data_IF_818803800659
#
_entry.id   IF_818803800659
#
_cell.length_a   1.000
_cell.length_b   1.000
_cell.length_c   1.000
_cell.angle_alpha   90.00
_cell.angle_beta   90.00
_cell.angle_gamma   90.00
#
_symmetry.space_group_name_H-M   'P 1'
#
loop_
_entity.id
_entity.type
_entity.pdbx_description
1 polymer ?
#
# COMPACT_ATOMS: atom_id res chain seq x y z
N UNK A 1 25.30 9.82 -20.87
CA UNK A 1 24.86 10.89 -21.57
C UNK A 1 24.59 10.69 -23.17
N UNK A 2 23.53 11.32 -24.01
CA UNK A 2 23.98 11.56 -24.98
C UNK A 2 24.90 13.10 -25.55
N UNK A 3 25.54 13.37 -26.23
CA UNK A 3 26.08 14.62 -26.59
C UNK A 3 25.26 15.28 -26.82
N UNK A 4 24.30 15.23 -27.45
CA UNK A 4 22.86 16.02 -27.57
C UNK A 4 21.98 16.29 -26.42
N UNK A 5 22.25 17.21 -25.97
CA UNK A 5 21.44 17.30 -24.46
C UNK A 5 19.48 17.49 -24.52
N UNK A 6 19.34 18.03 -25.80
CA UNK A 6 17.98 17.86 -26.13
C UNK A 6 17.31 16.04 -26.41
N UNK A 7 18.21 15.36 -26.15
CA UNK A 7 17.51 13.56 -26.71
C UNK A 7 17.91 13.22 -25.28
N UNK A 8 18.55 13.63 -23.76
CA UNK A 8 18.20 13.18 -22.91
C UNK A 8 17.10 12.97 -22.30
N UNK A 9 16.70 12.48 -21.98
CA UNK A 9 15.09 12.05 -21.26
C UNK A 9 15.61 11.79 -19.68
N UNK A 10 16.64 11.44 -19.31
CA UNK A 10 17.01 11.48 -18.04
C UNK A 10 18.11 12.04 -17.46
N UNK A 11 18.36 12.65 -16.41
CA UNK A 11 19.52 13.78 -16.18
C UNK A 11 19.93 13.69 -14.10
N UNK A 12 20.59 13.20 -14.11
CA UNK A 12 21.24 12.54 -12.85
C UNK A 12 22.62 13.80 -12.44
N UNK A 13 22.08 14.47 -11.42
CA UNK A 13 23.38 15.30 -10.60
C UNK A 13 23.35 15.19 -9.13
N UNK A 14 22.76 14.22 -8.73
CA UNK A 14 22.90 14.15 -7.36
C UNK A 14 23.99 14.41 -6.90
N UNK A 15 24.34 14.72 -5.46
CA UNK A 15 25.60 14.47 -4.66
C UNK A 15 26.72 15.53 -5.42
N UNK A 16 25.88 16.47 -5.98
CA UNK A 16 27.19 17.52 -6.71
C UNK A 16 27.71 18.48 -6.05
N UNK A 17 27.02 18.50 -4.61
CA UNK A 17 27.50 19.72 -4.14
C UNK A 17 26.46 21.46 -4.87
N UNK A 18 25.54 21.19 -5.83
CA UNK A 18 25.61 22.18 -6.23
C UNK A 18 24.31 22.94 -5.46
N UNK A 19 24.69 24.33 -5.82
CA UNK A 19 23.98 25.49 -5.05
C UNK A 19 22.63 25.93 -5.60
N UNK A 20 22.63 26.13 -7.13
CA UNK A 20 21.86 26.44 -8.34
C UNK A 20 21.79 25.67 -9.34
N UNK A 21 20.05 25.26 -9.62
CA UNK A 21 19.88 24.79 -10.55
C UNK A 21 19.99 26.11 -12.07
N UNK A 22 21.22 25.51 -12.63
CA UNK A 22 21.20 26.31 -14.13
C UNK A 22 21.66 25.63 -15.56
N UNK A 23 22.22 26.63 -16.64
CA UNK A 23 22.44 25.49 -17.65
C UNK A 23 21.53 24.35 -18.28
N UNK A 24 20.48 24.30 -17.92
CA UNK A 24 19.28 23.18 -17.98
C UNK A 24 18.56 23.85 -19.44
N UNK A 25 18.60 24.67 -20.23
CA UNK A 25 17.63 25.66 -21.23
C UNK A 25 18.19 24.20 -22.48
N UNK A 26 18.83 23.51 -22.71
CA UNK A 26 18.84 22.93 -24.08
C UNK A 26 18.29 21.32 -24.05
N UNK A 27 18.03 21.32 -22.35
CA UNK A 27 17.71 19.53 -21.67
C UNK A 27 16.15 19.49 -22.38
N UNK A 28 15.42 19.99 -23.19
CA UNK A 28 14.30 20.16 -23.83
C UNK A 28 12.87 18.86 -23.79
N UNK A 29 14.12 17.73 -24.24
CA UNK A 29 13.21 16.43 -24.14
C UNK A 29 13.29 15.99 -22.55
N UNK A 30 13.53 16.08 -21.67
CA UNK A 30 14.01 15.70 -20.29
C UNK A 30 12.87 15.32 -19.81
N UNK A 31 12.71 14.17 -19.34
CA UNK A 31 11.07 13.73 -18.75
C UNK A 31 11.78 13.00 -16.91
N UNK A 32 12.69 13.11 -16.91
CA UNK A 32 13.30 12.82 -15.49
C UNK A 32 14.61 13.46 -15.09
N UNK A 33 14.20 14.11 -13.47
CA UNK A 33 15.68 14.93 -13.26
C UNK A 33 15.74 14.55 -11.66
N UNK A 34 17.01 13.83 -11.62
CA UNK A 34 17.48 13.40 -9.85
C UNK A 34 18.61 14.16 -9.92
N UNK A 35 17.70 15.44 -8.49
CA UNK A 35 18.61 16.33 -8.12
C UNK A 35 18.49 16.41 -7.06
N UNK A 36 18.88 15.33 -6.33
CA UNK A 36 18.85 14.87 -4.48
C UNK A 36 20.01 15.30 -4.05
N UNK A 37 20.31 15.06 -2.74
CA UNK A 37 21.70 15.81 -2.20
C UNK A 37 22.12 16.69 -2.99
N UNK A 38 22.01 17.92 -2.61
CA UNK A 38 22.24 18.78 -3.15
C UNK A 38 22.22 20.35 -2.06
N UNK A 39 22.64 21.57 -2.46
CA UNK A 39 22.37 22.37 -1.60
C UNK A 39 21.56 23.89 -1.94
N UNK A 40 20.71 23.04 -3.32
CA UNK A 40 19.60 23.97 -3.85
C UNK A 40 18.79 24.49 -2.60
N UNK A 41 18.73 25.74 -2.52
CA UNK A 41 17.73 26.52 -1.38
C UNK A 41 16.09 27.04 -2.42
N UNK A 42 16.44 27.35 -3.77
CA UNK A 42 15.20 27.68 -4.58
C UNK A 42 15.02 26.54 -5.59
N UNK A 43 13.70 25.85 -6.19
CA UNK A 43 13.36 25.97 -7.63
C UNK A 43 13.74 27.18 -8.61
N UNK A 44 14.73 26.87 -9.33
CA UNK A 44 14.63 27.81 -10.17
C UNK A 44 15.45 26.72 -11.80
N UNK A 45 15.41 27.76 -12.94
CA UNK A 45 16.28 26.76 -14.18
C UNK A 45 15.43 25.85 -14.91
N UNK A 46 14.12 25.22 -14.38
CA UNK A 46 13.45 24.57 -14.79
C UNK A 46 12.06 24.87 -15.93
N UNK A 47 12.54 26.28 -16.68
CA UNK A 47 11.53 26.97 -17.32
C UNK A 47 11.45 26.07 -18.53
N UNK A 48 12.30 26.15 -19.07
CA UNK A 48 12.73 25.09 -20.44
C UNK A 48 12.24 23.66 -20.73
N UNK A 49 12.18 23.06 -19.39
CA UNK A 49 11.81 21.25 -19.06
C UNK A 49 10.48 21.35 -19.33
N UNK A 50 9.52 21.67 -20.38
CA UNK A 50 8.24 21.45 -20.98
C UNK A 50 7.74 19.92 -20.36
N UNK A 51 8.62 19.15 -21.18
CA UNK A 51 8.35 17.36 -21.09
C UNK A 51 8.41 16.61 -19.83
N UNK A 52 9.37 17.54 -18.65
CA UNK A 52 9.67 16.92 -17.18
C UNK A 52 7.89 16.22 -16.45
N UNK A 53 8.41 14.90 -16.17
CA UNK A 53 7.43 14.26 -15.49
C UNK A 53 7.66 13.77 -14.26
N UNK A 54 8.85 13.52 -13.28
CA UNK A 54 9.21 13.47 -12.58
C UNK A 54 10.72 14.27 -12.33
N UNK A 55 10.57 14.32 -10.96
CA UNK A 55 11.50 15.27 -10.19
C UNK A 55 11.92 15.17 -8.97
N UNK A 56 12.67 14.96 -8.56
CA UNK A 56 13.36 14.61 -7.15
C UNK A 56 14.26 15.70 -6.56
N UNK A 57 14.39 16.17 -5.64
CA UNK A 57 14.94 17.38 -5.08
C UNK A 57 14.81 17.29 -3.94
N UNK A 58 14.92 15.86 -3.18
CA UNK A 58 15.49 15.52 -1.46
C UNK A 58 16.61 15.47 -0.84
N UNK A 59 16.46 16.11 -0.06
CA UNK A 59 17.42 16.06 0.85
C UNK A 59 18.22 17.56 0.00
N UNK A 60 17.60 18.77 -0.04
CA UNK A 60 18.22 19.91 -0.26
C UNK A 60 17.64 21.28 0.42
N UNK A 61 17.92 22.21 0.42
CA UNK A 61 17.89 23.32 1.22
C UNK A 61 16.55 24.45 1.68
N UNK A 62 15.53 23.63 -0.06
CA UNK A 62 14.35 24.44 -0.39
C UNK A 62 13.54 24.55 0.57
N UNK A 63 12.63 26.21 0.69
CA UNK A 63 11.64 26.76 1.46
C UNK A 63 10.57 26.67 1.19
N UNK A 64 10.14 26.64 -0.47
CA UNK A 64 9.14 26.65 -0.89
C UNK A 64 9.14 26.06 -2.48
N UNK A 65 7.90 25.83 -2.89
CA UNK A 65 7.43 25.02 -3.87
C UNK A 65 7.33 26.56 -4.46
N UNK A 66 7.96 26.86 -5.91
CA UNK A 66 8.81 27.92 -7.11
C UNK A 66 9.01 27.31 -8.19
N UNK A 67 8.64 28.37 -9.34
CA UNK A 67 9.00 28.29 -10.84
C UNK A 67 8.51 27.03 -11.25
N UNK A 68 7.32 26.30 -10.92
CA UNK A 68 7.65 25.36 -11.75
C UNK A 68 6.00 25.45 -13.28
N UNK A 69 5.83 26.68 -13.01
CA UNK A 69 4.92 27.28 -13.88
C UNK A 69 4.49 26.04 -15.46
N UNK A 70 5.69 26.28 -16.09
CA UNK A 70 5.68 25.57 -17.28
C UNK A 70 5.85 23.83 -17.31
N UNK A 71 5.82 23.26 -15.95
CA UNK A 71 6.08 22.08 -15.93
C UNK A 71 4.67 21.15 -15.59
N UNK A 72 3.49 21.65 -16.48
CA UNK A 72 2.63 21.11 -16.46
C UNK A 72 1.98 19.41 -16.86
N UNK A 73 3.57 18.50 -17.31
CA UNK A 73 3.12 17.27 -17.36
C UNK A 73 3.89 16.55 -16.09
N UNK A 74 4.51 17.37 -14.80
CA UNK A 74 4.51 16.87 -14.10
C UNK A 74 3.63 15.84 -13.37
N UNK A 75 4.05 14.44 -12.91
CA UNK A 75 3.30 13.58 -12.31
C UNK A 75 3.45 12.88 -11.37
N UNK A 76 5.52 13.28 -10.80
CA UNK A 76 5.78 12.92 -9.39
C UNK A 76 6.48 14.20 -9.40
N UNK A 77 6.60 14.67 -8.06
CA UNK A 77 7.01 15.62 -7.23
C UNK A 77 7.56 15.44 -5.49
N UNK A 78 9.00 15.28 -5.76
CA UNK A 78 9.66 14.71 -4.32
C UNK A 78 10.45 15.62 -3.83
N UNK A 79 10.28 15.88 -2.61
CA UNK A 79 10.59 16.86 -1.90
C UNK A 79 10.95 16.44 -0.67
N UNK A 80 11.64 15.23 -0.18
CA UNK A 80 12.17 14.93 1.14
C UNK A 80 12.80 15.58 1.67
N UNK A 81 13.03 15.89 2.92
CA UNK A 81 14.23 16.52 3.83
C UNK A 81 14.42 18.26 3.46
N UNK A 82 13.15 18.77 3.27
CA UNK A 82 13.67 19.90 3.13
C UNK A 82 12.83 21.11 3.76
N UNK A 83 12.83 22.20 3.79
CA UNK A 83 12.69 23.13 4.90
C UNK A 83 11.06 23.86 3.97
N UNK A 84 10.36 23.18 3.31
CA UNK A 84 9.13 23.62 3.03
C UNK A 84 8.06 23.51 4.42
N UNK A 85 7.66 25.19 4.38
CA UNK A 85 6.53 25.39 5.13
C UNK A 85 5.25 25.25 4.78
N UNK A 86 4.93 25.24 3.51
CA UNK A 86 3.33 25.74 2.59
C UNK A 86 3.52 25.22 1.18
N UNK A 87 2.63 24.12 0.77
CA UNK A 87 2.30 23.95 0.05
C UNK A 87 1.73 24.94 -1.12
N UNK A 88 2.12 25.12 -2.08
CA UNK A 88 2.10 26.66 -2.54
C UNK A 88 2.97 25.83 -4.31
N UNK A 89 1.72 26.71 -5.48
CA UNK A 89 2.75 26.44 -7.11
C UNK A 89 2.09 25.11 -7.55
N UNK A 90 1.16 24.64 -6.59
CA UNK A 90 0.84 23.50 -7.76
C UNK A 90 -0.36 23.71 -8.52
N UNK A 91 -1.33 24.31 -8.39
CA UNK A 91 -2.53 24.43 -8.75
C UNK A 91 -2.60 24.05 -10.15
N UNK A 92 -1.62 24.30 -11.31
CA UNK A 92 -1.64 24.24 -12.45
C UNK A 92 -0.94 23.16 -12.82
N UNK A 93 -0.36 21.94 -12.19
CA UNK A 93 -0.02 20.80 -12.08
C UNK A 93 -1.45 20.00 -12.21
N UNK A 94 -1.70 19.77 -13.61
CA UNK A 94 -2.95 18.78 -13.13
C UNK A 94 -3.01 17.17 -13.38
N UNK A 95 -1.50 17.07 -13.82
CA UNK A 95 -1.01 15.56 -13.76
C UNK A 95 -0.32 14.94 -12.79
N UNK A 96 -0.19 15.91 -11.85
CA UNK A 96 0.54 15.79 -10.68
C UNK A 96 -0.48 14.47 -9.91
N UNK A 97 0.18 13.19 -9.89
CA UNK A 97 -0.41 12.34 -8.90
C UNK A 97 0.27 11.85 -7.96
N UNK A 98 1.62 11.98 -7.97
CA UNK A 98 2.41 11.79 -6.29
C UNK A 98 3.02 12.89 -6.05
N UNK A 99 2.99 13.58 -4.59
CA UNK A 99 3.74 14.21 -4.06
C UNK A 99 3.99 13.97 -3.03
N UNK A 100 5.60 13.80 -2.20
CA UNK A 100 6.77 13.25 -1.69
C UNK A 100 6.86 14.87 -0.90
N UNK A 101 6.96 15.23 0.27
CA UNK A 101 7.46 16.24 1.20
C UNK A 101 7.21 16.08 2.60
N UNK A 102 7.90 14.57 2.62
CA UNK A 102 8.16 14.47 4.31
C UNK A 102 9.22 14.89 4.59
N UNK A 103 9.28 15.23 6.00
CA UNK A 103 10.58 15.25 6.72
C UNK A 103 10.41 17.09 6.34
N UNK A 104 9.39 17.64 6.12
CA UNK A 104 9.02 19.27 6.12
C UNK A 104 8.49 19.90 7.61
N UNK A 105 8.44 21.39 7.30
CA UNK A 105 7.94 22.19 8.61
C UNK A 105 6.36 22.54 8.13
N UNK A 106 5.90 21.41 7.25
CA UNK A 106 3.85 21.91 6.93
C UNK A 106 3.49 22.13 7.93
N UNK A 107 2.64 22.72 8.12
CA UNK A 107 1.94 22.56 9.05
C UNK A 107 1.56 23.64 10.23
N UNK A 108 3.05 24.69 10.57
CA UNK A 108 2.75 25.66 11.25
C UNK A 108 1.61 26.60 11.16
N UNK A 109 1.45 26.96 9.73
CA UNK A 109 0.10 28.02 9.79
C UNK A 109 -1.47 27.00 9.36
N UNK A 110 -1.26 26.10 9.74
CA UNK A 110 -2.64 25.57 9.68
C UNK A 110 -2.89 25.11 8.47
N UNK A 111 -4.63 25.48 7.82
CA UNK A 111 -5.12 24.58 7.07
C UNK A 111 -4.35 25.40 5.50
N UNK A 112 -4.03 26.86 5.77
CA UNK A 112 -3.74 27.47 5.06
C UNK A 112 -2.68 27.16 4.27
N UNK A 113 -1.67 26.39 5.17
CA UNK A 113 -0.54 25.24 4.58
C UNK A 113 -0.61 24.41 3.59
N UNK A 114 -1.99 23.73 3.38
CA UNK A 114 -2.43 22.55 3.12
C UNK A 114 -3.41 22.76 2.11
N UNK A 115 -4.17 23.42 2.03
CA UNK A 115 -5.14 24.17 1.10
C UNK A 115 -5.08 23.73 0.07
N UNK A 116 -3.84 23.91 -0.37
CA UNK A 116 -3.85 23.96 -2.44
C UNK A 116 -3.84 22.74 -2.63
N UNK A 117 -3.60 21.51 -1.94
CA UNK A 117 -3.64 19.88 -2.22
C UNK A 117 -4.91 19.99 -2.95
N UNK A 118 -6.08 21.13 -2.10
CA UNK A 118 -7.83 20.24 -3.09
C UNK A 118 -7.72 21.38 -4.19
N UNK A 119 -6.93 22.78 -4.05
CA UNK A 119 -7.38 23.64 -5.31
C UNK A 119 -6.54 22.66 -6.50
N UNK A 120 -5.36 21.74 -6.75
CA UNK A 120 -5.05 21.26 -7.40
C UNK A 120 -5.82 20.13 -8.13
N UNK A 121 -7.02 19.24 -7.68
CA UNK A 121 -7.90 18.24 -7.23
C UNK A 121 -9.21 18.90 -7.89
N UNK A 122 -9.76 20.61 -7.37
CA UNK A 122 -10.92 20.79 -7.83
C UNK A 122 -11.32 21.42 -9.48
N UNK A 123 -10.50 21.77 -10.13
CA UNK A 123 -10.00 21.99 -10.86
C UNK A 123 -11.20 21.27 -12.25
N UNK A 124 -11.52 20.45 -12.15
CA UNK A 124 -12.64 19.21 -12.92
C UNK A 124 -13.86 19.75 -13.10
N UNK A 125 -13.96 20.57 -13.50
CA UNK A 125 -15.23 21.10 -13.89
C UNK A 125 -16.39 20.31 -15.09
N UNK A 126 -15.97 19.26 -15.17
CA UNK A 126 -16.52 17.74 -16.09
C UNK A 126 -17.78 16.92 -15.20
N UNK A 127 -18.26 16.60 -15.98
CA UNK A 127 -19.60 15.66 -15.24
C UNK A 127 -19.27 14.70 -14.13
N UNK A 128 -19.20 14.62 -12.95
CA UNK A 128 -19.43 13.91 -11.69
C UNK A 128 -19.65 12.23 -12.35
N UNK A 129 -19.09 11.83 -12.69
CA UNK A 129 -18.27 10.04 -12.92
C UNK A 129 -17.99 9.47 -14.20
N UNK A 130 -16.56 10.11 -14.87
CA UNK A 130 -15.62 9.79 -15.40
C UNK A 130 -14.80 10.62 -15.53
N UNK A 131 -13.36 9.68 -14.83
CA UNK A 131 -11.96 9.43 -15.07
C UNK A 131 -11.68 7.91 -14.05
N UNK A 132 -11.58 7.16 -14.29
CA UNK A 132 -10.32 5.76 -14.03
C UNK A 132 -8.97 6.24 -14.42
N UNK A 133 -9.34 7.65 -15.38
CA UNK A 133 -8.11 8.21 -15.75
C UNK A 133 -7.18 9.06 -14.70
N UNK A 134 -6.49 8.40 -13.39
CA UNK A 134 -5.70 9.46 -12.42
C UNK A 134 -5.27 10.35 -12.52
N UNK A 135 -6.64 11.62 -12.71
CA UNK A 135 -6.37 13.23 -12.97
C UNK A 135 -6.36 13.50 -10.86
N UNK A 136 -5.34 14.23 -10.91
CA UNK A 136 -5.07 15.01 -9.59
C UNK A 136 -4.11 14.16 -8.90
N UNK A 137 -4.03 14.31 -7.76
CA UNK A 137 -3.07 13.81 -6.62
C UNK A 137 -3.68 12.87 -5.90
N UNK A 138 -3.41 11.58 -5.71
CA UNK A 138 -3.52 10.56 -5.39
C UNK A 138 -2.96 9.62 -4.20
N UNK A 139 -1.49 10.07 -4.41
CA UNK A 139 -0.45 9.77 -3.32
C UNK A 139 0.41 11.13 -2.77
N UNK A 140 0.35 11.33 -1.40
CA UNK A 140 0.73 12.20 -0.27
C UNK A 140 1.68 11.32 0.63
N UNK A 141 2.90 11.89 0.40
CA UNK A 141 3.63 12.03 1.42
C UNK A 141 3.45 13.34 2.53
N UNK A 142 3.50 13.19 3.92
CA UNK A 142 3.58 14.46 4.53
C UNK A 142 3.93 13.95 5.81
N UNK A 143 4.66 12.66 5.96
CA UNK A 143 5.31 12.69 6.85
C UNK A 143 6.05 13.17 7.73
N UNK A 144 6.43 13.01 9.30
CA UNK A 144 7.02 14.40 9.92
C UNK A 144 6.72 15.45 9.78
N UNK A 145 5.86 16.25 9.43
CA UNK A 145 5.50 17.54 9.12
C UNK A 145 5.20 18.04 10.04
N UNK A 146 4.63 19.46 10.87
CA UNK A 146 4.31 20.11 11.83
C UNK A 146 2.51 20.37 11.95
N UNK A 147 1.94 19.69 11.24
CA UNK A 147 0.56 19.12 10.86
C UNK A 147 -0.33 19.03 12.42
N UNK A 148 -0.94 19.70 13.17
CA UNK A 148 -1.19 19.71 14.37
C UNK A 148 -2.91 19.93 14.52
N UNK A 149 -3.33 19.93 13.65
CA UNK A 149 -5.42 20.45 13.52
C UNK A 149 -5.98 19.71 13.02
N UNK A 150 -6.37 18.65 13.83
CA UNK A 150 -6.90 17.36 13.09
C UNK A 150 -8.35 17.44 12.25
N UNK A 151 -9.15 18.97 13.30
CA UNK A 151 -10.87 18.79 13.08
C UNK A 151 -10.55 19.70 11.28
N UNK A 152 -9.62 20.59 11.48
CA UNK A 152 -10.14 21.16 10.01
C UNK A 152 -9.27 20.54 8.51
N UNK A 153 -7.97 19.96 9.20
CA UNK A 153 -7.36 19.64 8.41
C UNK A 153 -7.94 18.13 7.75
N UNK A 154 -8.64 17.54 8.36
CA UNK A 154 -9.62 16.00 8.06
C UNK A 154 -10.59 16.26 7.22
N UNK A 155 -11.34 17.71 7.76
CA UNK A 155 -12.65 17.87 7.37
C UNK A 155 -12.93 18.52 5.71
N UNK A 156 -12.18 19.50 5.93
CA UNK A 156 -11.61 20.75 5.14
C UNK A 156 -10.79 20.62 4.03
N UNK A 157 -9.77 19.70 4.23
CA UNK A 157 -8.95 18.76 2.93
C UNK A 157 -9.42 17.67 2.69
N UNK A 158 -8.91 16.71 3.02
CA UNK A 158 -8.30 15.47 2.69
C UNK A 158 -9.68 14.84 2.27
N UNK A 159 -10.64 14.96 3.19
CA UNK A 159 -12.14 14.77 3.17
C UNK A 159 -13.17 14.75 1.92
N UNK A 160 -12.60 16.23 0.93
CA UNK A 160 -12.37 16.86 -0.41
C UNK A 160 -11.87 16.53 -1.03
N UNK A 161 -10.63 15.30 -0.85
CA UNK A 161 -9.68 14.61 -2.01
C UNK A 161 -10.17 13.45 -2.38
N UNK A 162 -11.15 13.49 -3.25
CA UNK A 162 -12.25 12.21 -3.46
C UNK A 162 -10.92 11.37 -4.08
N UNK A 163 -9.84 11.69 -4.95
CA UNK A 163 -9.41 10.98 -5.67
C UNK A 163 -7.90 10.38 -4.89
N UNK A 164 -7.80 10.92 -3.25
CA UNK A 164 -6.12 10.40 -2.45
C UNK A 164 -6.67 8.90 -2.31
N UNK A 165 -5.61 8.45 -2.76
CA UNK A 165 -5.33 6.95 -2.72
C UNK A 165 -4.07 6.51 -1.51
N UNK A 166 -3.24 7.15 -1.26
CA UNK A 166 -1.86 6.89 -0.50
C UNK A 166 -2.00 8.11 0.00
N UNK A 167 -1.78 8.36 1.46
CA UNK A 167 -1.68 9.03 2.65
C UNK A 167 -0.53 8.93 3.47
N UNK A 168 0.21 9.24 4.05
CA UNK A 168 1.18 9.09 4.79
C UNK A 168 1.50 10.70 5.76
N UNK A 169 1.01 10.64 6.88
CA UNK A 169 0.82 11.72 8.05
C UNK A 169 1.68 11.03 9.38
N UNK A 170 2.64 9.66 9.29
CA UNK A 170 3.45 9.34 10.51
C UNK A 170 3.99 10.66 11.20
N UNK A 171 4.46 10.72 12.61
CA UNK A 171 5.41 11.57 13.05
C UNK A 171 5.01 13.66 13.00
N UNK A 172 3.49 13.46 12.42
CA UNK A 172 2.76 14.85 13.02
C UNK A 172 2.48 14.99 14.32
N UNK A 173 2.15 15.87 14.50
CA UNK A 173 1.24 16.10 16.05
C UNK A 173 -0.46 15.79 16.09
N UNK A 174 -0.73 16.17 14.51
CA UNK A 174 -2.52 15.52 14.48
C UNK A 174 -2.69 14.21 14.48
N UNK A 175 -1.67 13.14 14.51
CA UNK A 175 -1.77 11.76 14.64
C UNK A 175 -2.37 11.76 16.13
N UNK A 176 -1.50 12.03 17.32
CA UNK A 176 -1.60 12.07 18.51
C UNK A 176 -2.96 12.72 18.57
N UNK A 177 -3.49 13.33 18.50
CA UNK A 177 -4.73 14.69 18.61
C UNK A 177 -5.97 13.56 18.05
N UNK A 178 -5.88 12.41 17.20
CA UNK A 178 -6.94 12.17 16.56
C UNK A 178 -6.95 11.11 17.26
N UNK A 179 -8.65 10.89 18.22
CA UNK A 179 -9.05 9.09 18.52
C UNK A 179 -9.11 8.20 17.50
N UNK A 180 -8.70 6.67 17.79
CA UNK A 180 -8.64 6.03 17.11
C UNK A 180 -8.15 6.37 15.72
N UNK A 181 -7.01 6.99 15.40
CA UNK A 181 -6.52 8.37 14.07
C UNK A 181 -6.62 7.14 13.05
N UNK A 182 -6.48 6.02 13.25
CA UNK A 182 -6.49 5.01 11.71
C UNK A 182 -7.85 4.73 11.10
N UNK A 183 -8.82 4.30 12.19
CA UNK A 183 -10.07 3.76 12.43
C UNK A 183 -11.08 5.02 11.47
N UNK A 184 -10.59 6.64 12.31
CA UNK A 184 -11.14 7.40 12.00
C UNK A 184 -10.60 7.75 10.68
N UNK A 185 -10.07 7.89 9.83
CA UNK A 185 -9.19 8.59 8.74
C UNK A 185 -9.81 6.88 7.51
N UNK A 186 -9.74 5.87 7.96
CA UNK A 186 -10.46 4.71 7.11
C UNK A 186 -11.88 4.71 6.73
N UNK A 187 -12.75 5.14 8.20
CA UNK A 187 -13.97 5.02 8.20
C UNK A 187 -14.61 6.49 7.04
N UNK A 188 -13.72 8.06 7.72
CA UNK A 188 -13.80 9.06 6.65
C UNK A 188 -13.71 9.05 5.44
N UNK A 189 -12.39 8.63 4.63
CA UNK A 189 -12.01 8.21 3.33
C UNK A 189 -12.30 7.30 2.81
N UNK A 190 -13.55 7.11 1.96
CA UNK A 190 -13.42 5.48 1.46
C UNK A 190 -12.85 5.29 0.25
N UNK A 191 -12.28 6.11 -0.87
CA UNK A 191 -11.08 5.80 -1.96
C UNK A 191 -10.16 5.46 -0.99
N UNK A 192 -9.67 5.98 -0.23
CA UNK A 192 -8.10 5.83 0.76
C UNK A 192 -7.78 3.47 0.75
N UNK A 193 -6.55 3.76 0.00
CA UNK A 193 -5.98 2.18 -0.16
C UNK A 193 -4.78 2.00 0.92
N UNK A 194 -4.19 2.90 0.77
CA UNK A 194 -3.26 3.02 1.79
C UNK A 194 -2.77 3.79 2.82
N UNK A 195 -2.84 3.51 4.16
CA UNK A 195 -2.54 4.52 5.13
C UNK A 195 -0.79 4.44 5.89
N UNK A 196 -0.53 5.43 5.65
CA UNK A 196 0.96 5.33 6.47
C UNK A 196 1.27 3.70 5.84
N UNK A 197 1.92 3.14 6.63
CA UNK A 197 2.71 1.89 6.14
C UNK A 197 1.98 0.53 5.67
N UNK A 198 0.58 0.93 5.70
CA UNK A 198 -0.22 -0.32 5.72
C UNK A 198 -1.17 -0.15 4.99
N UNK A 199 -1.54 -1.09 3.60
CA UNK A 199 -2.91 -1.31 3.09
C UNK A 199 -3.70 -1.48 3.95
N UNK A 200 -5.24 -0.90 3.46
CA UNK A 200 -6.84 -0.74 3.81
C UNK A 200 -7.05 -2.00 3.08
N UNK A 201 -7.53 -3.58 4.17
CA UNK A 201 -8.63 -3.93 3.85
C UNK A 201 -10.12 -3.57 3.52
N UNK A 202 -10.84 -4.10 2.80
CA UNK A 202 -12.32 -4.64 2.73
C UNK A 202 -13.26 -4.59 4.35
N UNK A 203 -12.53 -5.74 4.92
CA UNK A 203 -13.04 -5.86 6.68
C UNK A 203 -12.61 -5.04 7.56
N UNK A 204 -11.26 -4.32 7.15
CA UNK A 204 -11.10 -3.27 8.45
C UNK A 204 -11.68 -2.00 8.48
N UNK A 205 -12.26 -1.81 7.00
CA UNK A 205 -12.82 -0.52 6.14
C UNK A 205 -14.66 -1.04 6.78
N UNK A 206 -15.15 -1.83 6.47
CA UNK A 206 -16.28 -2.07 7.27
C UNK A 206 -16.42 -2.39 8.96
N UNK A 207 -15.26 -2.86 9.28
CA UNK A 207 -15.21 -2.56 10.81
C UNK A 207 -14.99 -1.10 11.08
N UNK A 208 -14.48 -0.27 10.41
CA UNK A 208 -14.15 1.40 10.60
C UNK A 208 -15.47 2.05 10.59
N UNK A 209 -16.42 1.41 9.65
CA UNK A 209 -17.95 2.25 9.35
C UNK A 209 -18.72 1.69 10.41
N UNK A 210 -18.68 0.58 10.73
CA UNK A 210 -19.72 0.11 11.80
C UNK A 210 -19.39 0.71 13.43
N UNK A 211 -17.89 0.58 13.37
CA UNK A 211 -17.55 2.06 14.57
C UNK A 211 -18.09 2.86 14.95
N UNK A 212 -17.78 4.06 13.87
CA UNK A 212 -18.17 5.43 13.35
C UNK A 212 -19.74 5.42 13.84
N UNK A 213 -20.67 5.18 12.60
CA UNK A 213 -21.41 5.61 11.84
C UNK A 213 -23.23 4.53 12.64
N UNK A 214 -22.40 3.34 13.12
CA UNK A 214 -23.54 2.47 13.56
C UNK A 214 -24.18 2.29 15.01
N UNK A 215 -22.70 2.48 15.84
CA UNK A 215 -23.19 2.07 17.21
C UNK A 215 -21.38 2.32 18.01
N UNK A 216 -20.35 2.40 17.64
CA UNK A 216 -19.11 2.53 18.06
C UNK A 216 -18.62 0.83 18.67
N UNK A 217 -18.34 0.45 19.81
CA UNK A 217 -17.37 -0.88 20.26
C UNK A 217 -18.77 -2.07 20.00
N UNK A 218 -19.68 -2.02 19.94
CA UNK A 218 -20.55 -3.06 20.64
C UNK A 218 -20.88 -3.22 18.72
N UNK A 219 -21.34 -2.38 17.53
CA UNK A 219 -21.47 -2.54 16.05
C UNK A 219 -20.26 -3.18 15.39
N UNK A 220 -19.37 -2.49 15.95
CA UNK A 220 -17.50 -3.28 15.85
C UNK A 220 -17.86 -4.49 16.28
N UNK A 221 -17.96 -5.11 16.97
CA UNK A 221 -18.01 -6.19 17.64
C UNK A 221 -18.69 -7.46 16.81
N UNK A 222 -20.29 -6.91 16.78
CA UNK A 222 -21.49 -7.40 15.75
C UNK A 222 -20.99 -7.95 14.35
N UNK A 223 -19.94 -7.08 13.63
CA UNK A 223 -19.62 -6.74 12.22
C UNK A 223 -18.62 -7.73 12.08
N UNK A 224 -17.43 -7.89 13.33
CA UNK A 224 -16.21 -8.40 13.53
C UNK A 224 -16.39 -10.18 13.39
N UNK A 225 -17.86 -10.83 13.81
CA UNK A 225 -18.28 -11.81 14.33
C UNK A 225 -19.15 -12.17 12.90
N UNK A 226 -20.14 -11.47 12.44
CA UNK A 226 -20.43 -12.01 11.03
C UNK A 226 -19.00 -12.07 9.76
N UNK A 227 -18.43 -11.32 9.87
CA UNK A 227 -16.80 -11.54 8.84
C UNK A 227 -16.34 -12.60 9.46
N UNK A 228 -16.05 -13.34 10.46
CA UNK A 228 -15.70 -14.64 10.54
C UNK A 228 -16.38 -15.45 10.34
N UNK A 229 -17.98 -15.61 10.39
CA UNK A 229 -18.55 -16.10 9.99
C UNK A 229 -18.64 -16.24 8.09
N UNK A 230 -18.97 -15.38 8.00
CA UNK A 230 -18.68 -15.28 5.98
C UNK A 230 -17.10 -15.90 5.60
N UNK A 231 -16.15 -15.72 6.55
CA UNK A 231 -14.89 -16.36 6.07
C UNK A 231 -14.88 -17.41 6.52
N UNK A 232 -15.57 -18.15 7.00
CA UNK A 232 -15.18 -19.64 7.71
C UNK A 232 -16.04 -20.55 6.73
N UNK A 233 -17.50 -19.78 6.27
CA UNK A 233 -18.85 -20.49 5.54
C UNK A 233 -17.70 -20.86 4.23
N UNK A 234 -17.19 -20.00 3.63
CA UNK A 234 -16.26 -19.59 2.58
C UNK A 234 -14.91 -20.66 2.46
N UNK A 235 -14.71 -20.71 3.86
CA UNK A 235 -13.34 -21.51 3.75
C UNK A 235 -13.75 -23.03 4.33
N UNK A 236 -15.10 -23.27 4.77
CA UNK A 236 -15.80 -24.57 3.95
C UNK A 236 -16.40 -25.20 2.96
N UNK A 237 -16.55 -24.25 2.18
CA UNK A 237 -17.05 -24.21 0.98
C UNK A 237 -15.61 -24.65 -0.30
N UNK A 238 -14.46 -23.92 0.26
CA UNK A 238 -13.48 -24.31 -0.32
C UNK A 238 -13.31 -25.53 0.12
N UNK A 239 -13.12 -25.80 0.75
CA UNK A 239 -12.42 -27.28 1.10
C UNK A 239 -13.46 -28.57 0.85
N UNK A 240 -14.71 -28.13 0.54
CA UNK A 240 -15.67 -28.94 0.18
C UNK A 240 -15.52 -28.92 -1.78
N UNK A 241 -15.05 -28.05 -2.27
CA UNK A 241 -14.72 -27.70 -3.91
C UNK A 241 -13.38 -28.79 -3.77
N UNK A 242 -12.54 -28.48 -2.48
CA UNK A 242 -11.03 -29.01 -3.37
C UNK A 242 -11.15 -30.52 -2.65
N UNK A 243 -12.05 -30.93 -1.68
CA UNK A 243 -11.81 -32.62 -1.85
C UNK A 243 -12.49 -33.17 -2.92
N UNK A 244 -13.56 -32.39 -3.27
CA UNK A 244 -14.32 -32.89 -5.08
C UNK A 244 -13.46 -33.03 -5.94
N UNK A 245 -12.66 -32.17 -6.02
CA UNK A 245 -11.21 -32.16 -7.14
C UNK A 245 -10.13 -33.05 -6.59
N UNK A 246 -9.77 -33.41 -5.64
CA UNK A 246 -9.04 -34.70 -5.68
C UNK A 246 -9.54 -36.02 -5.46
N UNK A 247 -11.23 -35.94 -5.12
CA UNK A 247 -11.71 -37.20 -5.55
C UNK A 247 -11.78 -37.74 -6.90
N UNK A 248 -12.24 -36.61 -7.70
CA UNK A 248 -12.37 -36.67 -8.96
C UNK A 248 -10.98 -36.96 -9.87
N UNK A 249 -9.81 -36.35 -9.23
CA UNK A 249 -8.54 -36.81 -9.75
C UNK A 249 -7.82 -38.23 -9.69
N UNK A 250 -8.43 -38.68 -8.25
CA UNK A 250 -8.33 -40.09 -7.88
C UNK A 250 -8.76 -40.70 -9.24
N UNK A 251 -9.76 -40.90 -9.39
CA UNK A 251 -10.97 -41.54 -9.79
C UNK A 251 -10.10 -41.82 -11.73
N UNK A 252 -10.21 -40.60 -11.89
CA UNK A 252 -9.58 -40.25 -13.55
C UNK A 252 -8.74 -40.97 -13.59
N UNK A 253 -7.26 -41.03 -12.38
CA UNK A 253 -5.80 -41.79 -12.65
C UNK A 253 -6.51 -43.30 -11.96
N UNK A 254 -7.52 -43.52 -11.76
CA UNK A 254 -7.78 -44.90 -11.51
C UNK A 254 -8.15 -45.50 -12.93
N UNK A 255 -9.19 -44.32 -13.18
CA UNK A 255 -9.68 -44.98 -14.57
C UNK A 255 -8.46 -45.23 -15.61
N UNK A 256 -7.95 -43.91 -15.96
CA UNK A 256 -6.70 -44.13 -16.24
C UNK A 256 -5.49 -45.43 -16.30
N UNK A 257 -5.21 -45.69 -15.03
CA UNK A 257 -4.91 -47.23 -14.81
C UNK A 257 -5.40 -48.38 -15.58
N UNK A 258 -7.01 -48.16 -15.42
CA UNK A 258 -7.67 -49.47 -15.54
C UNK A 258 -7.54 -49.50 -16.97
N UNK A 259 -8.19 -48.54 -17.75
CA UNK A 259 -7.66 -49.02 -19.65
C UNK A 259 -6.31 -48.73 -19.83
N UNK A 260 -5.14 -48.51 -19.12
CA UNK A 260 -3.97 -48.98 -19.13
C UNK A 260 -3.88 -51.03 -19.14
N UNK A 261 -4.74 -51.23 -18.04
CA UNK A 261 -4.52 -52.50 -17.65
C UNK A 261 -5.39 -53.33 -18.80
N UNK A 262 -6.68 -52.81 -19.63
CA UNK A 262 -7.58 -53.29 -20.52
C UNK A 262 -7.25 -53.37 -21.88
N UNK A 263 -5.87 -52.29 -22.38
CA UNK A 263 -5.11 -52.54 -23.84
C UNK A 263 -4.41 -53.55 -24.04
N UNK A 264 -5.04 -54.33 -24.74
CA UNK A 264 -4.24 -55.82 -24.88
C UNK A 264 -3.12 -55.19 -25.94
N UNK A 265 -2.57 -54.12 -26.33
CA UNK A 265 -1.43 -53.72 -27.18
C UNK A 265 -0.24 -53.30 -25.62
N UNK A 266 -0.29 -53.45 -24.71
CA UNK A 266 0.85 -53.11 -23.56
C UNK A 266 0.82 -54.33 -22.85
N UNK A 267 1.69 -55.64 -22.94
CA UNK A 267 1.68 -56.43 -22.28
C UNK A 267 2.50 -56.27 -21.09
N UNK A 268 1.60 -57.04 -19.94
CA UNK A 268 2.22 -57.01 -18.86
C UNK A 268 3.75 -57.33 -18.12
N UNK A 269 4.21 -56.04 -17.38
CA UNK A 269 5.65 -56.35 -17.50
C UNK A 269 6.50 -57.29 -16.70
N UNK A 270 5.50 -58.12 -15.93
CA UNK A 270 5.73 -58.92 -15.57
C UNK A 270 5.93 -60.69 -16.33
N UNK A 271 5.15 -60.68 -17.71
CA UNK A 271 4.57 -61.79 -18.46
C UNK A 271 5.54 -61.89 -19.37
N UNK A 272 6.54 -60.63 -19.72
CA UNK A 272 7.54 -61.15 -20.77
C UNK A 272 9.14 -60.52 -20.48
N UNK A 273 9.66 -61.23 -20.17
CA UNK A 273 11.19 -60.87 -19.45
C UNK A 273 11.93 -60.49 -20.47
N UNK A 274 11.40 -60.12 -22.17
CA UNK A 274 12.33 -59.81 -22.73
C UNK A 274 12.12 -58.28 -23.29
N UNK A 275 11.09 -57.74 -22.34
CA UNK A 275 11.05 -55.81 -23.07
C UNK A 275 11.40 -54.99 -21.93
N UNK A 276 13.06 -54.99 -21.88
CA UNK A 276 13.40 -54.00 -21.22
C UNK A 276 13.03 -52.51 -21.21
N UNK A 277 13.22 -52.14 -20.29
CA UNK A 277 12.58 -50.38 -20.17
C UNK A 277 13.08 -49.57 -21.47
N UNK A 278 14.24 -49.97 -22.16
CA UNK A 278 14.71 -49.18 -23.31
C UNK A 278 13.84 -49.51 -24.10
N UNK A 279 13.36 -50.96 -24.65
CA UNK A 279 12.56 -51.30 -25.55
C UNK A 279 10.99 -50.59 -25.76
N UNK A 280 10.50 -49.98 -24.49
CA UNK A 280 9.73 -49.39 -24.19
C UNK A 280 9.45 -48.11 -24.33
N UNK A 281 10.80 -47.39 -24.26
CA UNK A 281 10.93 -45.77 -24.38
C UNK A 281 10.95 -45.69 -26.28
N UNK A 282 11.81 -47.16 -26.74
CA UNK A 282 11.81 -46.94 -28.23
C UNK A 282 10.76 -46.88 -29.34
N UNK A 283 9.66 -47.86 -28.71
CA UNK A 283 8.17 -47.95 -29.09
C UNK A 283 7.25 -47.06 -28.64
N UNK A 284 7.79 -45.85 -27.38
CA UNK A 284 6.52 -44.80 -27.80
C UNK A 284 7.50 -43.78 -28.27
N UNK A 285 8.58 -43.55 -28.43
CA UNK A 285 9.17 -42.74 -29.30
C UNK A 285 9.14 -43.18 -30.91
N UNK A 286 8.91 -43.97 -30.99
CA UNK A 286 8.44 -44.58 -32.88
C UNK A 286 6.96 -44.26 -32.89
N UNK A 287 6.15 -44.41 -32.03
CA UNK A 287 4.59 -44.03 -31.99
C UNK A 287 4.46 -43.11 -31.87
N UNK A 288 4.93 -41.94 -31.36
CA UNK A 288 5.17 -40.22 -31.24
C UNK A 288 5.85 -39.86 -32.63
N UNK A 289 6.51 -40.62 -33.06
CA UNK A 289 7.09 -40.14 -34.80
C UNK A 289 6.65 -40.49 -35.53
N UNK A 290 5.59 -41.86 -35.66
CA UNK A 290 4.49 -41.63 -36.87
C UNK A 290 3.29 -41.54 -36.66
N UNK A 291 2.88 -40.80 -34.97
CA UNK A 291 1.93 -39.90 -34.72
C UNK A 291 2.15 -38.28 -35.10
N UNK A 292 3.10 -37.81 -35.21
CA UNK A 292 3.61 -36.14 -34.94
C UNK A 292 4.36 -36.74 -36.19
N UNK A 293 4.59 -36.53 -37.52
CA UNK A 293 5.14 -36.47 -38.75
C UNK A 293 5.83 -35.04 -38.29
N UNK A 294 7.39 -35.15 -38.56
CA UNK A 294 7.91 -33.83 -38.17
C UNK A 294 7.54 -33.24 -36.98
N UNK A 295 9.22 -32.67 -36.29
CA UNK A 295 8.74 -31.42 -35.29
C UNK A 295 8.23 -30.60 -35.51
N UNK A 296 7.41 -29.90 -35.53
CA UNK A 296 6.77 -28.98 -34.91
C UNK A 296 6.77 -28.89 -33.52
N UNK A 297 7.25 -27.59 -32.79
CA UNK A 297 7.42 -27.26 -31.50
C UNK A 297 5.71 -26.78 -30.90
N UNK A 298 5.40 -28.09 -30.11
CA UNK A 298 4.54 -27.72 -29.55
C UNK A 298 4.49 -27.50 -28.16
N UNK A 299 3.74 -26.80 -27.37
CA UNK A 299 4.09 -26.23 -26.04
C UNK A 299 4.50 -27.41 -25.18
N UNK A 300 5.68 -27.07 -24.41
CA UNK A 300 5.75 -27.93 -23.10
C UNK A 300 4.50 -28.07 -21.92
N UNK A 301 4.48 -29.26 -21.91
CA UNK A 301 3.75 -29.94 -20.38
C UNK A 301 4.50 -29.12 -19.59
N UNK A 302 3.61 -29.07 -18.60
CA UNK A 302 4.00 -28.03 -17.38
C UNK A 302 4.70 -29.44 -16.35
N UNK A 303 6.30 -29.26 -16.19
CA UNK A 303 7.09 -29.43 -15.36
C UNK A 303 6.31 -29.25 -14.11
N UNK A 304 6.05 -30.29 -13.32
CA UNK A 304 5.96 -29.64 -11.76
C UNK A 304 7.19 -29.24 -10.84
N UNK A 305 7.12 -28.09 -10.22
CA UNK A 305 8.24 -27.69 -9.40
C UNK A 305 8.10 -28.77 -8.13
N UNK A 306 9.12 -29.51 -8.27
CA UNK A 306 9.55 -30.49 -6.86
C UNK A 306 9.22 -29.41 -5.76
N UNK A 307 8.67 -29.88 -4.21
CA UNK A 307 8.87 -29.10 -3.44
C UNK A 307 9.68 -28.36 -2.68
N UNK A 308 9.63 -26.87 -2.47
CA UNK A 308 11.03 -26.88 -2.26
C UNK A 308 11.21 -27.15 -0.40
N UNK A 309 11.99 -27.48 0.02
CA UNK A 309 12.14 -27.73 1.39
C UNK A 309 12.07 -26.89 2.32
N UNK A 310 11.37 -26.36 3.27
CA UNK A 310 10.73 -25.68 3.95
C UNK A 310 12.22 -25.51 4.95
N UNK A 311 12.83 -24.09 4.87
CA UNK A 311 13.52 -23.97 5.73
C UNK A 311 13.30 -23.69 7.23
N UNK A 312 13.76 -25.01 8.13
CA UNK A 312 13.33 -25.05 9.40
C UNK A 312 14.23 -23.67 10.11
N UNK A 313 13.76 -22.83 10.36
CA UNK A 313 14.41 -21.90 11.34
C UNK A 313 12.66 -21.49 12.12
N UNK A 314 12.45 -22.72 13.43
CA UNK A 314 13.12 -21.69 14.61
C UNK A 314 13.21 -19.75 14.36
N UNK A 315 11.36 -19.72 14.83
CA UNK A 315 11.70 -18.50 15.81
C UNK A 315 10.64 -19.16 16.59
N UNK A 316 10.85 -18.85 18.13
CA UNK A 316 10.56 -19.09 19.27
C UNK A 316 9.12 -18.29 19.06
N UNK A 317 8.00 -18.56 20.16
CA UNK A 317 7.32 -18.14 21.07
C UNK A 317 7.59 -16.47 21.29
N UNK A 318 7.38 -15.71 21.21
CA UNK A 318 6.23 -14.81 21.87
C UNK A 318 5.02 -13.60 21.47
N UNK A 319 4.04 -14.16 22.28
CA UNK A 319 3.10 -13.22 22.60
C UNK A 319 1.52 -14.50 23.13
N UNK A 320 1.52 -14.13 23.78
CA UNK A 320 0.70 -15.49 25.44
C UNK A 320 -0.77 -14.19 24.35
N UNK A 321 -1.58 -15.21 24.22
CA UNK A 321 -2.84 -15.03 24.53
C UNK A 321 -3.25 -16.24 24.91
N UNK A 322 -3.59 -15.87 26.33
CA UNK A 322 -3.60 -17.22 27.39
C UNK A 322 -5.86 -17.04 27.25
N UNK A 323 -6.25 -17.72 26.60
CA UNK A 323 -7.42 -18.04 26.66
C UNK A 323 -7.65 -18.51 28.37
N UNK A 324 -8.90 -18.19 28.58
CA UNK A 324 -9.07 -18.01 29.86
C UNK A 324 -10.77 -17.67 29.72
N UNK A 325 -11.39 -18.56 29.55
CA UNK A 325 -13.26 -18.22 29.81
C UNK A 325 -13.10 -19.14 31.00
N UNK A 326 -14.05 -18.63 32.24
CA UNK A 326 -14.06 -19.23 33.48
C UNK A 326 -15.08 -18.32 33.68
N UNK A 327 -16.47 -19.25 33.93
CA UNK A 327 -17.83 -18.48 34.32
C UNK A 327 -17.87 -19.15 36.01
N UNK A 328 -18.08 -18.21 36.57
CA UNK A 328 -18.39 -18.57 37.95
C UNK A 328 -19.62 -17.60 38.64
N UNK A 329 -21.00 -17.50 38.47
CA UNK A 329 -21.86 -17.37 39.43
C UNK A 329 -21.76 -17.98 40.60
N UNK A 330 -21.88 -16.82 41.71
CA UNK A 330 -22.72 -16.60 42.91
C UNK A 330 -22.23 -15.89 43.43
N UNK A 331 -23.82 -15.33 44.63
CA UNK A 331 -24.16 -15.06 45.49
C UNK A 331 -23.54 -14.11 46.31
N UNK A 332 -24.42 -12.58 46.72
CA UNK A 332 -24.50 -12.18 48.37
C UNK A 332 -23.77 -11.82 49.54
N UNK A 333 -23.69 -10.16 49.28
CA UNK A 333 -24.27 -9.55 49.93
C UNK A 333 -23.31 -8.70 51.46
N UNK A 334 -23.85 -7.56 51.99
CA UNK A 334 -23.23 -7.02 53.20
C UNK A 334 -22.26 -5.76 52.95
N UNK A 335 -22.12 -4.76 53.71
CA UNK A 335 -22.50 -4.00 53.91
C UNK A 335 -21.13 -3.20 54.61
N UNK A 336 -21.83 -1.98 54.93
CA UNK A 336 -21.20 -1.11 55.63
C UNK A 336 -19.61 -0.57 56.03
N UNK A 337 -19.44 0.71 55.26
CA UNK A 337 -18.90 2.24 56.21
C UNK A 337 -17.44 1.99 57.00
N UNK A 338 -16.89 3.52 56.20
CA UNK A 338 -15.89 4.18 57.02
C UNK A 338 -14.68 3.91 57.28
N UNK A 339 -14.14 5.06 57.52
CA UNK A 339 -12.81 5.68 58.14
C UNK A 339 -11.50 5.20 57.56
N UNK A 340 -10.98 6.73 57.85
CA UNK A 340 -9.14 6.28 57.63
C UNK A 340 -8.60 6.74 56.29
N UNK A 341 -8.87 8.65 56.61
CA UNK A 341 -7.97 9.65 57.00
C UNK A 341 -6.45 9.56 56.64
N UNK A 342 -6.52 11.03 56.67
CA UNK A 342 -4.74 11.84 56.71
C UNK A 342 -4.29 11.81 55.19
N UNK A 343 -3.00 12.50 54.94
CA UNK A 343 -3.52 14.21 55.43
C UNK A 343 -2.64 14.30 54.20
N UNK A 344 -2.50 16.51 54.02
CA UNK A 344 -1.50 17.33 54.26
C UNK A 344 -0.99 17.52 52.82
N UNK A 345 -1.27 18.45 52.42
CA UNK A 345 -0.28 19.99 52.29
C UNK A 345 -0.51 21.10 51.54
N UNK A 346 -0.58 22.38 51.60
CA UNK A 346 -0.08 23.68 51.06
C UNK A 346 -1.00 24.35 51.38
N UNK A 347 -0.81 25.41 52.26
CA UNK A 347 0.35 26.46 52.92
C UNK A 347 0.13 27.55 51.65
N UNK A 348 -0.80 28.51 52.28
CA UNK A 348 -0.97 29.79 51.53
C UNK A 348 -0.67 30.77 53.00
N UNK A 349 0.70 31.33 52.87
CA UNK A 349 1.10 32.38 53.25
C UNK A 349 0.99 34.09 52.77
N UNK A 350 0.54 34.70 52.92
CA UNK A 350 0.75 36.38 52.82
C UNK A 350 0.29 37.02 53.36
N UNK A 351 1.56 37.37 53.89
CA UNK A 351 2.48 38.20 55.10
C UNK A 351 1.84 40.22 54.64
N UNK A 352 1.38 40.55 55.86
CA UNK A 352 0.90 42.04 56.12
C UNK A 352 0.59 42.63 57.30
N UNK A 353 1.59 43.17 58.17
CA UNK A 353 1.00 43.70 59.16
C UNK A 353 2.49 43.56 60.17
#
# INVERSE_FOLDING_TARGET
>A
YYRTKELNDKLYIHYGGYRKLENLDEFTGLKVLYAECNGFSKIEGLEHLTALRSLFLGQNCIEKIENLDNNAQLWTLSLPDNFIKKIENIRHLRKLNTLNLANNQIGMGGVGDIISLIEATDQNDGPLNTTDDGEGVAVVDLTNNKIEDPAVVIDEVFMKMRGLRVLYLKGNPVVKKIPNYRKTLVAKMPGLKYLDDRPIFADERRLAEAFFYRGGIETEREERKLIRQEKEEERRRNMRNFDRMIRRAREEFREGRLMRSNDDRYPNPEDDPVDTIERRRERWAQHNREIVGRPEEGPALPVPNPPTPDNVNRDDNNNNDDDDDDDADSTMSTSCSTAGNNQSTERSDNDGG
#
